data_IF_540081333937
#
_entry.id   IF_540081333937
#
_cell.length_a   1.000
_cell.length_b   1.000
_cell.length_c   1.000
_cell.angle_alpha   90.00
_cell.angle_beta   90.00
_cell.angle_gamma   90.00
#
_symmetry.space_group_name_H-M   'P 1'
#
loop_
_entity.id
_entity.type
_entity.pdbx_description
1 polymer ?
#
# COMPACT_ATOMS: atom_id res chain seq x y z
N UNK A 1 -4.04 16.97 -15.84
CA UNK A 1 -3.57 15.17 -16.53
C UNK A 1 -3.73 15.11 -18.18
N UNK A 2 -2.34 14.92 -18.69
CA UNK A 2 -2.69 14.00 -19.66
C UNK A 2 -3.03 12.64 -19.42
N UNK A 3 -4.38 12.35 -20.30
CA UNK A 3 -4.89 11.37 -19.62
C UNK A 3 -4.33 10.19 -21.64
N UNK A 4 -3.72 9.09 -20.84
CA UNK A 4 -3.42 8.14 -22.09
C UNK A 4 -3.81 7.42 -22.47
N UNK A 5 -5.54 7.64 -22.94
CA UNK A 5 -6.91 6.89 -22.96
C UNK A 5 -7.37 5.68 -22.26
N UNK A 6 -5.88 5.33 -21.37
CA UNK A 6 -6.67 4.50 -20.14
C UNK A 6 -6.71 4.89 -19.06
N UNK A 7 -7.68 4.07 -18.22
CA UNK A 7 -8.03 4.27 -17.06
C UNK A 7 -6.43 4.26 -15.98
N UNK A 8 -6.41 4.94 -14.91
CA UNK A 8 -5.38 4.81 -14.30
C UNK A 8 -5.65 3.70 -14.00
N UNK A 9 -3.93 2.93 -13.09
CA UNK A 9 -4.23 1.74 -12.08
C UNK A 9 -3.79 2.87 -10.64
N UNK A 10 -4.71 1.97 -9.48
CA UNK A 10 -4.76 2.29 -8.42
C UNK A 10 -3.28 1.17 -7.59
N UNK A 11 -2.59 1.43 -7.06
CA UNK A 11 -1.63 0.63 -5.96
C UNK A 11 -1.78 0.84 -4.99
N UNK A 12 -2.32 -0.02 -4.12
CA UNK A 12 -2.19 0.50 -2.58
C UNK A 12 -1.16 -0.89 -1.88
N UNK A 13 -0.15 0.24 -1.67
CA UNK A 13 0.65 -0.57 -0.13
C UNK A 13 0.42 -0.68 0.85
N UNK A 14 -0.25 -1.43 1.77
CA UNK A 14 -0.25 -1.11 3.09
C UNK A 14 0.98 -2.12 3.98
N UNK A 15 1.31 -1.44 4.93
CA UNK A 15 2.20 -1.58 5.70
C UNK A 15 1.48 -2.33 7.13
N UNK A 16 1.97 -3.18 7.27
CA UNK A 16 1.12 -4.43 8.91
C UNK A 16 2.43 -3.36 9.43
N UNK A 17 2.14 -4.15 10.75
CA UNK A 17 2.86 -3.30 12.03
C UNK A 17 2.84 -2.70 12.20
N UNK A 18 3.93 -2.06 13.72
CA UNK A 18 3.46 -0.71 13.88
C UNK A 18 4.56 0.37 13.16
N UNK A 19 3.78 1.26 12.34
CA UNK A 19 4.87 2.10 11.82
C UNK A 19 4.32 3.51 12.69
N UNK A 20 5.73 4.32 12.96
CA UNK A 20 5.82 5.30 13.87
C UNK A 20 5.80 6.41 13.17
N UNK A 21 4.07 6.94 13.05
CA UNK A 21 3.92 7.93 12.23
C UNK A 21 5.00 9.22 12.26
N UNK A 22 5.59 9.67 13.42
CA UNK A 22 6.33 10.84 13.86
C UNK A 22 7.56 10.13 13.35
N UNK A 23 7.92 9.68 13.09
CA UNK A 23 9.60 9.00 12.81
C UNK A 23 9.25 9.15 11.04
N UNK A 24 8.05 8.80 10.78
CA UNK A 24 7.87 8.53 9.06
C UNK A 24 7.62 10.06 8.75
N UNK A 25 7.42 11.24 8.75
CA UNK A 25 6.98 12.24 9.02
C UNK A 25 7.51 13.32 9.98
N UNK A 26 8.41 13.72 10.20
CA UNK A 26 8.97 14.30 11.17
C UNK A 26 8.18 15.82 11.18
N UNK A 27 7.48 15.93 12.53
CA UNK A 27 7.33 17.24 13.31
C UNK A 27 8.61 17.74 13.70
N UNK A 28 10.07 18.12 12.77
CA UNK A 28 10.85 18.70 13.26
C UNK A 28 11.00 20.02 13.26
N UNK A 29 10.01 20.70 13.30
CA UNK A 29 9.99 22.23 13.68
C UNK A 29 9.73 22.39 14.92
N UNK A 30 8.98 21.41 16.17
CA UNK A 30 8.42 21.54 17.42
C UNK A 30 9.22 20.85 17.78
N UNK A 31 9.82 21.86 18.85
CA UNK A 31 11.00 20.98 20.56
C UNK A 31 9.91 19.81 21.05
N UNK A 32 8.69 19.79 21.21
CA UNK A 32 7.67 18.67 21.57
C UNK A 32 8.22 17.82 21.01
N UNK A 33 9.08 17.26 19.73
CA UNK A 33 8.95 16.06 19.40
C UNK A 33 10.19 15.36 19.93
N UNK A 34 11.20 16.39 20.32
CA UNK A 34 12.63 16.12 20.84
C UNK A 34 12.67 15.89 22.42
N UNK A 35 11.32 16.66 22.89
CA UNK A 35 11.73 16.72 24.52
C UNK A 35 10.94 15.08 24.95
N UNK A 36 9.67 15.07 24.04
CA UNK A 36 9.05 13.72 24.00
C UNK A 36 9.36 12.46 23.65
N UNK A 37 10.56 12.77 23.02
CA UNK A 37 10.86 11.38 21.91
C UNK A 37 12.33 11.10 22.33
N UNK A 38 12.83 11.09 23.69
CA UNK A 38 14.19 11.26 23.25
C UNK A 38 14.72 9.85 23.11
N UNK A 39 14.65 8.59 23.20
CA UNK A 39 14.98 7.54 22.61
C UNK A 39 15.00 7.48 21.43
N UNK A 40 14.16 7.84 20.20
CA UNK A 40 13.77 7.90 19.07
C UNK A 40 13.88 8.73 18.37
N UNK A 41 14.17 10.18 18.49
CA UNK A 41 14.09 11.08 17.75
C UNK A 41 15.21 11.02 16.85
N UNK A 42 15.14 11.69 15.46
CA UNK A 42 15.85 12.21 14.83
C UNK A 42 16.42 13.12 14.90
N UNK A 43 17.66 13.06 14.63
CA UNK A 43 18.61 14.89 14.89
C UNK A 43 18.32 15.61 13.67
N UNK A 44 17.89 17.33 14.35
CA UNK A 44 17.76 17.87 12.66
C UNK A 44 18.50 17.92 11.90
N UNK A 45 20.02 17.99 11.55
CA UNK A 45 21.03 17.87 10.79
C UNK A 45 20.71 16.90 10.04
N UNK A 46 19.90 14.99 10.35
CA UNK A 46 19.63 14.47 9.44
C UNK A 46 18.36 14.20 8.73
N UNK A 47 17.65 15.17 9.40
CA UNK A 47 15.91 15.44 8.41
C UNK A 47 16.05 15.34 7.04
N UNK A 48 15.25 15.15 6.46
CA UNK A 48 14.94 16.06 5.07
C UNK A 48 13.93 16.53 4.85
N UNK A 49 14.39 18.09 5.25
CA UNK A 49 12.73 18.99 4.77
C UNK A 49 12.08 18.64 4.06
N UNK A 50 10.64 18.60 4.13
CA UNK A 50 9.47 18.96 3.05
C UNK A 50 8.90 20.51 3.19
N UNK A 51 9.48 21.06 4.80
CA UNK A 51 9.08 22.87 4.99
C UNK A 51 9.18 22.68 6.25
N UNK A 52 9.61 24.18 6.76
CA UNK A 52 10.18 24.45 8.05
C UNK A 52 9.43 23.67 9.31
N UNK A 53 8.50 23.18 9.02
CA UNK A 53 7.87 21.95 10.11
C UNK A 53 7.91 20.49 9.80
N UNK A 54 7.58 20.13 9.13
CA UNK A 54 8.00 18.69 8.79
C UNK A 54 9.26 18.31 7.21
N UNK A 55 9.41 16.72 8.22
CA UNK A 55 10.56 16.21 7.24
C UNK A 55 10.46 14.72 7.14
N UNK A 56 11.21 14.38 6.22
CA UNK A 56 10.94 12.84 6.12
C UNK A 56 11.86 12.28 6.62
N UNK A 57 11.90 10.60 7.31
CA UNK A 57 12.99 10.10 8.07
C UNK A 57 14.10 10.16 6.59
N UNK A 58 15.32 9.60 7.02
CA UNK A 58 16.33 9.37 6.40
C UNK A 58 16.43 8.30 5.78
N UNK A 59 15.69 7.18 5.87
CA UNK A 59 15.18 5.94 5.49
C UNK A 59 14.04 5.67 4.10
N UNK A 60 13.35 6.76 4.27
CA UNK A 60 12.70 6.85 3.29
C UNK A 60 12.84 8.36 2.63
N UNK A 61 14.22 8.35 2.02
CA UNK A 61 14.92 9.61 1.27
C UNK A 61 14.30 8.89 0.03
N UNK A 62 14.16 8.19 -0.52
CA UNK A 62 13.54 7.72 -2.10
C UNK A 62 12.22 8.22 -2.22
N UNK A 63 11.66 8.84 -1.32
CA UNK A 63 10.29 9.49 -1.21
C UNK A 63 10.38 11.04 -1.43
N UNK A 64 11.65 11.81 -1.45
CA UNK A 64 11.70 12.87 -1.30
C UNK A 64 11.67 13.72 -3.24
N UNK A 65 12.69 12.95 -3.79
CA UNK A 65 12.29 13.36 -5.05
C UNK A 65 11.54 13.32 -5.95
N UNK A 66 10.50 12.80 -5.36
CA UNK A 66 8.84 12.66 -6.06
C UNK A 66 8.11 13.60 -4.76
N UNK A 67 8.44 13.83 -4.03
CA UNK A 67 7.49 14.88 -3.45
C UNK A 67 8.64 16.66 -3.85
N UNK A 68 9.59 16.87 -4.34
CA UNK A 68 9.87 17.94 -5.16
C UNK A 68 9.49 18.24 -6.31
N UNK A 69 9.25 17.10 -6.79
CA UNK A 69 8.26 17.14 -7.95
C UNK A 69 6.88 17.21 -8.22
N UNK A 70 6.69 17.53 -7.07
CA UNK A 70 4.65 17.65 -6.56
C UNK A 70 4.33 16.73 -6.89
N UNK A 71 4.77 15.08 -6.97
CA UNK A 71 4.11 13.93 -7.48
C UNK A 71 3.94 13.05 -6.01
N UNK A 72 4.29 13.47 -4.59
CA UNK A 72 3.93 13.00 -3.77
C UNK A 72 3.25 14.49 -2.82
N UNK A 73 1.83 13.34 -2.19
CA UNK A 73 0.85 13.73 -1.10
C UNK A 73 1.05 13.31 0.25
N UNK A 74 0.82 14.08 1.43
CA UNK A 74 0.88 13.37 2.67
C UNK A 74 -0.13 14.03 3.27
N UNK A 75 -0.94 13.07 3.68
CA UNK A 75 -2.09 13.46 4.69
C UNK A 75 -2.20 12.84 6.11
N UNK A 76 -1.45 13.83 7.11
CA UNK A 76 -1.59 13.68 8.09
C UNK A 76 -3.10 13.73 8.82
N UNK A 77 -2.91 13.09 9.97
CA UNK A 77 -4.46 13.03 10.83
C UNK A 77 -5.43 12.15 10.39
N UNK A 78 -5.24 11.45 9.54
CA UNK A 78 -5.96 9.92 9.20
C UNK A 78 -6.17 9.02 10.86
N UNK A 79 -7.44 9.02 10.96
CA UNK A 79 -7.66 7.98 12.25
C UNK A 79 -9.43 7.95 12.09
N UNK A 80 -10.17 7.90 13.53
CA UNK A 80 -11.11 7.14 13.60
C UNK A 80 -11.27 8.23 15.22
N UNK A 81 -12.49 8.88 15.15
CA UNK A 81 -13.07 9.45 16.29
C UNK A 81 -12.66 7.71 17.86
N UNK A 82 -12.75 8.75 19.04
CA UNK A 82 -12.62 7.28 20.02
C UNK A 82 -11.50 6.05 19.72
N UNK A 83 -10.27 6.27 19.41
CA UNK A 83 -9.68 5.49 19.03
C UNK A 83 -9.84 4.03 19.56
N UNK A 84 -9.62 2.54 19.17
CA UNK A 84 -9.35 1.28 19.82
C UNK A 84 -8.43 0.84 20.39
N UNK A 85 -7.84 0.47 21.20
CA UNK A 85 -6.87 0.32 22.31
C UNK A 85 -6.47 -0.86 21.68
N UNK A 86 -7.28 -2.07 21.59
CA UNK A 86 -7.21 -3.48 21.33
C UNK A 86 -6.51 -3.06 19.38
N UNK A 87 -5.14 -4.18 19.16
CA UNK A 87 -5.15 -4.03 18.04
C UNK A 87 -5.67 -4.75 17.39
N UNK A 88 -6.67 -5.80 17.35
CA UNK A 88 -7.40 -6.66 16.27
C UNK A 88 -8.51 -5.83 15.71
N UNK A 89 -8.72 -5.32 17.00
CA UNK A 89 -10.25 -4.23 16.57
C UNK A 89 -9.57 -3.23 15.64
N UNK A 90 -8.95 -2.79 15.99
CA UNK A 90 -8.16 -0.98 15.71
C UNK A 90 -7.93 -1.85 13.47
N UNK A 91 -6.69 -3.29 13.53
CA UNK A 91 -7.05 -3.51 12.58
C UNK A 91 -8.35 -3.75 11.51
N UNK A 92 -9.32 -4.12 12.16
CA UNK A 92 -10.97 -4.35 11.77
C UNK A 92 -11.25 -3.18 11.22
N UNK A 93 -11.17 -2.05 11.80
CA UNK A 93 -11.43 -0.86 11.51
C UNK A 93 -10.89 -0.10 10.62
N UNK A 94 -9.87 -0.54 10.49
CA UNK A 94 -8.75 0.04 9.32
C UNK A 94 -9.02 -0.33 7.79
N UNK A 95 -9.34 -2.27 8.37
CA UNK A 95 -9.49 -2.80 6.62
C UNK A 95 -11.04 -2.44 6.81
N UNK A 96 -11.74 -2.21 7.20
CA UNK A 96 -13.75 -2.25 7.19
C UNK A 96 -14.02 -0.36 7.16
N UNK A 97 -13.74 0.26 7.55
CA UNK A 97 -13.78 1.75 7.69
C UNK A 97 -14.77 1.73 8.90
N UNK A 98 -14.99 0.91 9.45
CA UNK A 98 -16.67 0.47 10.47
C UNK A 98 -16.06 0.79 12.03
N UNK A 99 -15.99 1.90 12.53
CA UNK A 99 -15.70 2.15 14.01
C UNK A 99 -16.50 2.19 14.98
N UNK A 100 -17.86 2.14 14.18
CA UNK A 100 -18.71 1.85 15.44
C UNK A 100 -19.37 0.90 15.66
N UNK A 101 -19.22 -0.13 14.80
CA UNK A 101 -19.49 -1.56 14.09
C UNK A 101 -18.97 -3.04 14.38
N UNK A 102 -19.06 -3.68 14.31
CA UNK A 102 -18.16 -5.04 13.49
C UNK A 102 -18.42 -4.81 12.46
N UNK A 103 -17.76 -5.34 11.24
CA UNK A 103 -18.48 -5.64 9.97
C UNK A 103 -16.55 -6.35 9.08
N UNK A 104 -17.76 -7.57 8.68
CA UNK A 104 -16.51 -8.00 7.42
C UNK A 104 -16.25 -7.38 5.99
N UNK A 105 -16.96 -6.79 5.80
CA UNK A 105 -16.89 -6.05 4.50
C UNK A 105 -15.65 -5.08 4.69
N UNK A 106 -14.72 -5.55 4.04
CA UNK A 106 -13.66 -4.77 3.59
C UNK A 106 -13.78 -3.48 2.80
N UNK A 107 -13.02 -2.67 2.77
CA UNK A 107 -13.41 -1.18 2.18
C UNK A 107 -13.08 -0.85 1.04
N UNK A 108 -11.78 -1.58 0.62
CA UNK A 108 -11.37 -1.54 -0.79
C UNK A 108 -12.38 -2.69 -1.71
N UNK A 109 -13.00 -3.92 -0.84
CA UNK A 109 -14.04 -4.52 -1.96
C UNK A 109 -14.80 -4.06 -2.01
N UNK A 110 -15.52 -3.19 -1.26
CA UNK A 110 -16.38 -2.23 -1.95
C UNK A 110 -16.44 -1.02 -2.65
N UNK A 111 -15.30 -0.61 -2.97
CA UNK A 111 -14.83 0.34 -3.73
C UNK A 111 -14.57 -0.93 -5.01
N UNK A 112 -14.14 -2.04 -5.50
CA UNK A 112 -14.17 -2.87 -6.11
C UNK A 112 -15.46 -2.80 -6.68
N UNK A 113 -16.21 -3.06 -5.69
CA UNK A 113 -17.85 -3.24 -6.32
C UNK A 113 -18.36 -1.89 -6.51
N UNK A 114 -17.98 -0.85 -6.32
CA UNK A 114 -18.27 0.50 -7.09
C UNK A 114 -17.67 0.52 -8.70
N UNK A 115 -16.64 0.11 -8.78
CA UNK A 115 -15.73 0.38 -9.92
C UNK A 115 -16.54 -0.55 -11.05
N UNK A 116 -16.94 -1.91 -10.89
CA UNK A 116 -17.25 -2.96 -11.42
C UNK A 116 -18.50 -3.69 -10.47
N UNK A 117 -19.66 -3.25 -10.97
CA UNK A 117 -20.81 -3.79 -10.19
C UNK A 117 -21.31 -5.03 -10.61
N UNK A 118 -20.90 -5.54 -11.65
CA UNK A 118 -21.87 -6.66 -12.36
C UNK A 118 -20.31 -7.80 -12.16
N UNK A 119 -19.51 -7.26 -12.15
CA UNK A 119 -18.05 -8.34 -12.03
C UNK A 119 -18.05 -8.60 -12.97
N UNK A 120 -17.88 -7.99 -14.18
CA UNK A 120 -17.34 -8.01 -15.74
C UNK A 120 -16.02 -8.04 -15.93
N UNK A 121 -14.52 -8.05 -14.82
CA UNK A 121 -13.84 -7.83 -15.08
C UNK A 121 -13.54 -8.73 -13.69
N UNK A 122 -12.93 -10.32 -14.17
CA UNK A 122 -11.97 -10.76 -12.79
C UNK A 122 -10.60 -10.17 -12.21
N UNK A 123 -9.98 -8.94 -13.13
CA UNK A 123 -8.97 -8.47 -12.67
C UNK A 123 -9.30 -7.32 -12.31
N UNK A 124 -10.57 -6.96 -12.00
CA UNK A 124 -10.58 -5.04 -11.81
C UNK A 124 -9.50 -4.93 -10.55
N UNK A 125 -9.46 -6.17 -9.30
CA UNK A 125 -8.41 -6.00 -8.29
C UNK A 125 -7.70 -7.13 -8.39
N UNK A 126 -6.68 -7.44 -7.88
CA UNK A 126 -5.66 -8.02 -7.25
C UNK A 126 -4.64 -7.82 -6.45
N UNK A 127 -4.93 -8.94 -5.49
CA UNK A 127 -3.84 -8.98 -4.55
C UNK A 127 -2.30 -9.72 -4.21
N UNK A 128 -1.39 -8.88 -3.82
CA UNK A 128 -0.22 -9.91 -4.03
C UNK A 128 0.26 -10.12 -2.33
N UNK A 129 0.14 -11.18 -2.10
CA UNK A 129 0.16 -11.96 -0.63
C UNK A 129 0.18 -13.21 0.05
N UNK A 130 -0.42 -13.70 1.15
CA UNK A 130 -0.22 -14.64 1.84
C UNK A 130 -2.07 -14.66 1.99
N UNK A 131 -2.94 -14.89 1.01
CA UNK A 131 -4.57 -14.85 1.25
C UNK A 131 -4.72 -13.59 1.11
N UNK A 132 -6.06 -13.38 1.38
CA UNK A 132 -7.20 -11.90 0.88
C UNK A 132 -6.94 -11.02 1.90
N UNK A 133 -5.99 -9.43 1.54
CA UNK A 133 -6.25 -8.90 2.90
C UNK A 133 -7.61 -8.40 3.19
N UNK A 134 -8.23 -8.22 4.92
CA UNK A 134 -9.24 -7.72 5.13
C UNK A 134 -9.41 -6.90 4.42
N UNK A 135 -9.80 -5.66 4.23
CA UNK A 135 -9.81 -4.79 3.25
C UNK A 135 -10.24 -4.64 1.85
N UNK A 136 -10.13 -6.20 1.16
CA UNK A 136 -10.77 -6.51 -0.06
C UNK A 136 -11.60 -7.33 0.55
N UNK A 137 -11.40 -8.09 1.36
CA UNK A 137 -12.52 -8.71 2.08
C UNK A 137 -14.39 -8.31 1.51
N UNK A 138 -14.93 -8.94 0.54
CA UNK A 138 -16.70 -8.55 -0.42
C UNK A 138 -17.05 -9.87 -1.07
N UNK A 139 -18.02 -10.76 -0.29
CA UNK A 139 -18.55 -12.00 -1.04
C UNK A 139 -18.90 -11.57 -2.28
N UNK A 140 -19.43 -10.71 -2.86
CA UNK A 140 -19.80 -10.54 -4.33
C UNK A 140 -18.48 -10.18 -4.99
N UNK A 141 -17.41 -9.67 -4.59
CA UNK A 141 -16.17 -9.61 -5.53
C UNK A 141 -15.14 -10.33 -5.40
N UNK A 142 -14.57 -10.88 -6.58
CA UNK A 142 -13.92 -11.56 -6.82
C UNK A 142 -12.46 -11.07 -6.63
N UNK A 143 -11.44 -11.63 -5.87
CA UNK A 143 -10.06 -10.82 -5.61
C UNK A 143 -9.01 -12.09 -6.04
N UNK A 144 -8.53 -12.32 -7.01
CA UNK A 144 -7.57 -13.16 -7.08
C UNK A 144 -6.40 -12.97 -6.30
N UNK A 145 -6.18 -13.53 -5.51
CA UNK A 145 -4.59 -13.46 -4.47
C UNK A 145 -3.87 -14.47 -5.15
N UNK A 146 -2.34 -13.83 -5.12
CA UNK A 146 -0.81 -14.12 -5.48
C UNK A 146 -0.59 -13.79 -4.53
N UNK A 147 0.37 -15.20 -4.31
CA UNK A 147 1.92 -15.52 -3.28
C UNK A 147 2.86 -14.36 -3.70
N UNK A 148 3.16 -14.11 -4.52
CA UNK A 148 4.04 -13.43 -5.53
C UNK A 148 4.17 -12.74 -6.41
N UNK A 149 4.88 -11.61 -6.82
CA UNK A 149 4.93 -11.19 -8.45
C UNK A 149 5.37 -11.76 -8.78
N UNK A 150 6.63 -12.47 -8.86
CA UNK A 150 7.69 -13.68 -9.24
C UNK A 150 6.83 -14.49 -10.24
N UNK A 151 5.50 -15.46 -9.17
CA UNK A 151 5.09 -16.52 -9.89
C UNK A 151 4.02 -16.08 -11.06
N UNK A 152 3.53 -15.22 -11.06
CA UNK A 152 2.48 -14.79 -11.94
C UNK A 152 2.65 -13.78 -13.09
N UNK A 153 2.08 -14.75 -14.18
CA UNK A 153 2.07 -14.17 -15.65
C UNK A 153 0.40 -14.15 -16.17
N UNK A 154 0.75 -12.72 -16.83
CA UNK A 154 -0.56 -12.50 -17.52
C UNK A 154 -0.62 -12.90 -19.20
N UNK A 155 -1.10 -13.63 -19.50
CA UNK A 155 -1.23 -13.93 -20.71
C UNK A 155 -1.86 -12.85 -21.64
N UNK A 156 -1.11 -11.93 -22.23
CA UNK A 156 -2.15 -10.35 -22.84
C UNK A 156 -2.25 -10.75 -24.19
N UNK A 157 -1.90 -11.31 -25.19
CA UNK A 157 -2.02 -12.12 -26.12
C UNK A 157 -1.94 -13.04 -26.75
N UNK A 158 -3.12 -13.62 -27.30
CA UNK A 158 -4.00 -14.40 -27.94
C UNK A 158 -2.94 -14.47 -29.30
N UNK A 159 -2.27 -14.33 -29.58
CA UNK A 159 -1.12 -14.61 -31.04
C UNK A 159 -0.47 -16.40 -30.68
N UNK A 160 -1.95 -17.28 -31.19
CA UNK A 160 -1.02 -18.60 -31.73
C UNK A 160 -0.13 -19.15 -30.39
N UNK A 161 -0.28 -20.33 -29.27
CA UNK A 161 0.57 -20.72 -28.67
C UNK A 161 1.08 -21.55 -29.91
N UNK A 162 2.21 -22.08 -30.02
CA UNK A 162 2.69 -23.00 -30.96
C UNK A 162 2.85 -24.28 -29.87
N UNK A 163 2.31 -25.48 -30.16
CA UNK A 163 2.67 -26.88 -29.23
C UNK A 163 3.80 -27.12 -28.95
N UNK A 164 4.10 -26.83 -27.56
CA UNK A 164 5.89 -27.13 -26.96
C UNK A 164 6.79 -26.68 -26.41
N UNK A 165 6.50 -26.04 -25.43
CA UNK A 165 7.52 -26.07 -24.36
C UNK A 165 6.74 -25.32 -22.69
N UNK A 166 6.52 -26.06 -22.48
CA UNK A 166 6.25 -25.98 -20.61
C UNK A 166 7.55 -26.14 -20.45
N UNK A 167 8.38 -25.05 -19.45
CA UNK A 167 9.23 -25.20 -18.80
C UNK A 167 10.39 -25.53 -19.21
N UNK A 168 11.41 -24.40 -18.80
CA UNK A 168 13.00 -25.09 -18.64
C UNK A 168 13.20 -23.95 -17.66
N UNK A 169 13.15 -24.46 -16.50
CA UNK A 169 14.57 -23.76 -15.54
C UNK A 169 15.46 -24.39 -15.41
N UNK A 170 17.04 -24.23 -15.76
CA UNK A 170 17.65 -25.06 -15.77
C UNK A 170 18.95 -24.14 -16.49
N UNK A 171 19.87 -23.12 -15.57
CA UNK A 171 20.87 -23.77 -14.70
C UNK A 171 22.39 -23.11 -15.35
N UNK A 172 22.12 -21.80 -15.13
CA UNK A 172 23.40 -20.95 -15.73
C UNK A 172 24.74 -20.77 -14.72
N UNK A 173 25.37 -21.93 -14.05
CA UNK A 173 26.43 -21.76 -13.04
C UNK A 173 27.49 -23.31 -13.46
N UNK A 174 27.68 -23.57 -14.55
CA UNK A 174 29.80 -23.39 -14.60
C UNK A 174 30.12 -23.34 -15.79
N UNK A 175 30.90 -22.09 -15.48
CA UNK A 175 31.97 -21.29 -15.59
C UNK A 175 32.79 -20.61 -15.14
N UNK A 176 34.15 -21.34 -14.42
CA UNK A 176 35.36 -21.38 -14.03
C UNK A 176 36.15 -22.10 -12.83
#
# INVERSE_FOLDING_TARGET
MPTTGKPPTLVVLQLTGGNDALNTILPYGDPRYYDQRPTVRIPEDQVLPIDDRYGFHPSIAALKPFWDQGKTAIINGIGYPQPDYSYFRSMDIWSTAQPESVATDGRLGKLVHDLDPKADNVLTAVSFGRGLPGALSLASVPVPSVTGLDSYGLLTNSSSVAPGRLYDVEDSRHRR
#
